data_IF_073070337485
#
_entry.id   IF_073070337485
#
_cell.length_a   1.000
_cell.length_b   1.000
_cell.length_c   1.000
_cell.angle_alpha   90.00
_cell.angle_beta   90.00
_cell.angle_gamma   90.00
#
_symmetry.space_group_name_H-M   'P 1'
#
loop_
_entity.id
_entity.type
_entity.pdbx_description
1 polymer ?
#
# COMPACT_ATOMS: atom_id res chain seq x y z
N UNK A 1 9.23 -10.26 20.33
CA UNK A 1 8.98 -10.91 18.79
C UNK A 1 9.71 -9.67 18.36
N UNK A 2 10.62 -10.08 16.98
CA UNK A 2 11.28 -9.02 16.22
C UNK A 2 10.83 -8.91 15.38
N UNK A 3 10.36 -7.51 15.25
CA UNK A 3 9.80 -7.39 13.19
C UNK A 3 10.82 -7.28 12.45
N UNK A 4 10.71 -8.29 11.31
CA UNK A 4 12.05 -8.19 10.22
C UNK A 4 11.71 -6.80 9.55
N UNK A 5 12.70 -5.72 9.40
CA UNK A 5 12.44 -4.70 8.38
C UNK A 5 12.20 -5.30 7.03
N UNK A 6 11.43 -4.33 6.01
CA UNK A 6 11.16 -4.81 4.83
C UNK A 6 12.63 -4.28 4.32
N UNK A 7 12.99 -5.73 3.38
CA UNK A 7 13.75 -5.06 2.65
C UNK A 7 14.43 -3.97 1.69
N UNK A 8 15.67 -3.46 1.83
CA UNK A 8 16.02 -2.41 0.92
C UNK A 8 16.03 -2.80 -0.14
N UNK A 9 15.36 -1.76 -0.59
CA UNK A 9 15.92 -2.16 -2.11
C UNK A 9 17.43 -1.24 -2.32
N UNK A 10 18.79 -1.91 -3.61
CA UNK A 10 19.85 -2.10 -3.64
C UNK A 10 20.00 -0.16 -3.85
N UNK A 11 19.26 0.10 -4.72
CA UNK A 11 18.81 1.35 -5.79
C UNK A 11 17.81 2.69 -4.98
N UNK A 12 17.12 1.93 -4.58
CA UNK A 12 15.56 3.04 -3.74
C UNK A 12 15.10 2.48 -2.58
N UNK A 13 14.63 3.69 -2.11
CA UNK A 13 13.71 3.31 -1.10
C UNK A 13 12.04 2.96 -0.95
N UNK A 14 12.07 3.14 -1.92
CA UNK A 14 9.97 2.66 -2.76
C UNK A 14 9.92 1.50 -1.89
N UNK A 15 8.79 2.00 -0.98
CA UNK A 15 7.60 0.27 -1.01
C UNK A 15 5.99 0.33 -1.03
N UNK A 16 6.16 -0.61 -1.28
CA UNK A 16 4.61 -0.44 -1.75
C UNK A 16 3.66 -0.61 -0.28
N UNK A 17 2.39 0.14 -0.72
CA UNK A 17 1.30 -0.04 0.60
C UNK A 17 0.24 -0.43 0.03
N UNK A 18 -0.36 -0.99 0.12
CA UNK A 18 -2.03 -1.27 -0.05
C UNK A 18 -3.18 0.28 0.46
N UNK A 19 -4.05 0.54 -0.51
CA UNK A 19 -4.60 1.64 -0.06
C UNK A 19 -5.99 1.34 -0.05
N UNK A 20 -7.30 1.98 0.59
CA UNK A 20 -8.66 1.65 0.14
C UNK A 20 -9.19 2.51 -0.32
N UNK A 21 -9.68 3.00 -1.43
CA UNK A 21 -10.53 4.07 -1.84
C UNK A 21 -11.74 3.80 -1.98
N UNK A 22 -12.68 5.16 -1.40
CA UNK A 22 -14.25 5.36 -1.91
C UNK A 22 -14.03 5.92 -3.56
N UNK A 23 -15.30 5.30 -3.79
CA UNK A 23 -15.31 6.20 -5.46
C UNK A 23 -16.77 6.05 -5.60
N UNK A 24 -17.38 6.81 -6.48
CA UNK A 24 -19.20 7.42 -6.79
C UNK A 24 -19.02 6.78 -8.04
N UNK A 25 -20.08 5.55 -7.97
CA UNK A 25 -20.51 6.04 -9.76
C UNK A 25 -21.09 7.18 -10.47
N UNK A 26 -20.48 7.23 -11.91
CA UNK A 26 -20.96 7.93 -12.94
C UNK A 26 -22.13 7.79 -12.88
N UNK A 27 -22.63 7.48 -12.91
CA UNK A 27 -24.17 6.64 -13.28
C UNK A 27 -25.55 6.95 -12.10
N UNK A 28 -24.32 6.96 -11.04
CA UNK A 28 -25.66 6.55 -9.68
C UNK A 28 -26.78 8.02 -10.29
N UNK A 29 -27.90 7.87 -9.70
CA UNK A 29 -29.08 9.33 -9.50
C UNK A 29 -29.23 9.75 -7.94
N UNK A 30 -27.77 9.39 -7.31
CA UNK A 30 -28.38 9.69 -5.92
C UNK A 30 -26.36 10.28 -5.43
N UNK A 31 -25.95 11.29 -5.92
CA UNK A 31 -24.69 11.25 -5.86
C UNK A 31 -24.61 12.09 -4.89
N UNK A 32 -25.64 13.32 -4.49
CA UNK A 32 -25.04 13.98 -3.66
C UNK A 32 -25.08 13.42 -2.41
N UNK A 33 -26.24 12.28 -2.27
CA UNK A 33 -26.49 11.57 -0.73
C UNK A 33 -25.01 10.42 -0.93
N UNK A 34 -24.85 10.09 -1.84
CA UNK A 34 -23.56 9.11 -1.76
C UNK A 34 -22.26 9.93 -1.32
N UNK A 35 -22.18 11.61 -1.85
CA UNK A 35 -21.20 12.01 -1.10
C UNK A 35 -21.19 12.56 0.35
N UNK A 36 -21.97 12.69 0.55
CA UNK A 36 -22.83 12.84 2.07
C UNK A 36 -22.00 11.75 2.89
N UNK A 37 -22.31 10.30 1.88
CA UNK A 37 -21.68 9.04 3.02
C UNK A 37 -20.08 9.17 2.20
N UNK A 38 -19.51 9.29 1.95
CA UNK A 38 -18.38 9.04 1.78
C UNK A 38 -17.64 10.85 2.67
N UNK A 39 -17.95 11.94 2.79
CA UNK A 39 -17.87 12.53 4.15
C UNK A 39 -17.35 12.14 5.35
N UNK A 40 -18.81 10.94 5.80
CA UNK A 40 -19.57 10.15 6.72
C UNK A 40 -18.12 9.16 6.97
N UNK A 41 -17.58 8.48 5.95
CA UNK A 41 -16.68 7.66 5.87
C UNK A 41 -15.07 8.23 6.11
N UNK A 42 -14.97 9.41 5.95
CA UNK A 42 -13.80 10.40 5.88
C UNK A 42 -13.59 11.20 7.53
N UNK A 43 -14.90 11.13 8.57
CA UNK A 43 -15.44 11.81 9.19
C UNK A 43 -14.24 11.34 10.63
N UNK A 44 -13.53 11.81 11.49
CA UNK A 44 -12.54 11.64 12.10
C UNK A 44 -12.72 10.88 13.40
N UNK A 45 -14.02 10.56 13.65
CA UNK A 45 -14.54 9.19 14.92
C UNK A 45 -14.19 7.85 13.48
N UNK A 46 -15.74 7.57 12.55
CA UNK A 46 -15.59 6.86 11.75
C UNK A 46 -14.24 6.52 11.34
N UNK A 47 -12.98 7.26 10.77
CA UNK A 47 -11.88 6.66 10.69
C UNK A 47 -11.07 6.37 11.40
N UNK A 48 -11.01 7.30 12.88
CA UNK A 48 -10.73 6.17 14.06
C UNK A 48 -11.24 4.99 14.66
N UNK A 49 -11.96 4.39 14.25
CA UNK A 49 -12.84 3.29 14.33
C UNK A 49 -12.63 2.23 13.16
N UNK A 50 -12.85 2.72 12.15
CA UNK A 50 -12.09 1.95 10.77
C UNK A 50 -10.60 1.53 10.37
N UNK A 51 -9.63 2.21 11.10
CA UNK A 51 -8.54 2.58 11.17
C UNK A 51 -7.80 1.61 12.52
N UNK A 52 -8.45 1.00 12.78
CA UNK A 52 -7.81 -0.24 14.10
C UNK A 52 -6.31 -1.00 13.60
N UNK A 53 -6.38 -0.80 12.77
CA UNK A 53 -5.22 -1.58 12.06
C UNK A 53 -4.31 -1.24 10.75
N UNK A 54 -4.79 -0.13 10.71
CA UNK A 54 -4.20 0.69 9.27
C UNK A 54 -3.88 1.75 9.35
N UNK A 55 -3.53 2.75 8.55
CA UNK A 55 -3.34 4.39 8.97
C UNK A 55 -4.66 4.63 8.25
N UNK A 56 -5.38 6.32 9.01
CA UNK A 56 -6.17 6.74 8.42
C UNK A 56 -5.90 7.79 7.74
N UNK A 57 -6.45 8.46 6.73
CA UNK A 57 -6.56 9.49 5.51
C UNK A 57 -6.76 11.01 6.60
N UNK A 58 -7.56 10.88 7.61
CA UNK A 58 -8.06 11.80 8.21
C UNK A 58 -6.72 12.18 9.30
N UNK A 59 -6.41 12.92 9.19
CA UNK A 59 -5.32 13.64 10.43
C UNK A 59 -5.22 13.41 11.65
N UNK A 60 -6.32 14.15 12.11
CA UNK A 60 -6.86 13.79 13.31
C UNK A 60 -6.81 12.51 14.34
N UNK A 61 -7.49 11.28 13.43
CA UNK A 61 -8.05 10.21 13.26
C UNK A 61 -6.92 9.47 13.43
N UNK A 62 -5.80 9.55 12.64
CA UNK A 62 -4.40 9.03 12.44
C UNK A 62 -3.79 9.73 13.29
N UNK A 63 -3.52 10.57 13.95
CA UNK A 63 -3.03 10.92 15.71
C UNK A 63 -3.24 10.30 16.57
N UNK A 64 -4.77 10.52 16.74
CA UNK A 64 -4.95 9.21 17.46
C UNK A 64 -4.61 7.97 17.46
N UNK A 65 -4.71 7.42 16.32
CA UNK A 65 -4.63 5.64 16.13
C UNK A 65 -2.72 5.51 16.29
N UNK A 66 -1.89 6.52 15.96
CA UNK A 66 -0.56 6.40 15.96
C UNK A 66 -0.25 6.48 17.59
N UNK A 67 -0.80 7.30 18.53
CA UNK A 67 -1.27 7.07 19.90
C UNK A 67 -1.24 5.84 20.58
N UNK A 68 -2.38 5.33 20.35
CA UNK A 68 -2.55 4.30 20.68
C UNK A 68 -1.69 2.67 20.23
N UNK A 69 -1.16 2.68 18.97
CA UNK A 69 -0.31 2.14 18.14
C UNK A 69 1.05 2.21 19.03
N UNK A 70 1.54 3.27 19.69
CA UNK A 70 2.60 3.66 20.58
C UNK A 70 2.62 2.67 22.02
N UNK A 71 1.35 3.38 22.42
CA UNK A 71 0.94 2.70 23.78
C UNK A 71 1.09 0.61 23.65
N UNK A 72 0.43 0.35 22.44
CA UNK A 72 0.66 -1.01 22.17
C UNK A 72 1.63 -1.38 22.12
N UNK A 73 2.67 -0.90 21.41
CA UNK A 73 3.63 -1.62 21.19
C UNK A 73 5.09 -1.58 22.37
N UNK A 74 4.52 -0.26 23.39
CA UNK A 74 5.29 -0.68 24.58
C UNK A 74 4.76 -1.80 25.44
N UNK A 75 3.36 -1.78 25.54
CA UNK A 75 2.78 -2.99 26.30
C UNK A 75 3.44 -4.27 25.71
N UNK A 76 3.78 -4.55 24.30
CA UNK A 76 4.16 -5.92 24.05
C UNK A 76 5.44 -5.64 23.64
N UNK A 77 6.42 -4.55 24.13
CA UNK A 77 8.00 -4.19 24.78
C UNK A 77 8.92 -4.79 22.89
N UNK A 78 7.58 -3.72 21.65
CA UNK A 78 8.26 -4.07 20.11
C UNK A 78 8.79 -2.42 20.21
N UNK A 79 8.92 -1.93 21.16
CA UNK A 79 10.02 -0.32 20.51
C UNK A 79 11.45 -0.74 20.93
N UNK A 80 11.59 -1.83 19.96
CA UNK A 80 12.87 -1.87 19.74
C UNK A 80 13.51 -0.95 18.75
N UNK A 81 15.07 -0.56 18.74
CA UNK A 81 15.75 0.47 17.74
C UNK A 81 15.27 0.35 16.26
N UNK A 82 14.99 -1.06 16.14
CA UNK A 82 14.49 -1.67 14.72
C UNK A 82 13.43 -1.27 13.94
N UNK A 83 12.67 -1.15 15.43
CA UNK A 83 11.00 -1.34 15.05
C UNK A 83 10.50 0.46 14.92
N UNK A 84 11.28 1.08 15.69
CA UNK A 84 11.16 2.30 15.76
C UNK A 84 11.57 3.29 14.42
N UNK A 85 12.43 3.11 14.07
CA UNK A 85 13.58 3.29 12.11
C UNK A 85 12.24 2.73 11.51
N UNK A 86 11.57 1.58 11.48
CA UNK A 86 10.37 1.18 10.43
C UNK A 86 9.06 1.97 10.76
N UNK A 87 8.76 2.25 11.91
CA UNK A 87 7.48 3.17 12.34
C UNK A 87 7.61 4.35 11.71
N UNK A 88 8.91 5.00 12.39
CA UNK A 88 8.97 6.24 11.77
C UNK A 88 9.02 6.74 10.30
N UNK A 89 9.72 5.76 9.15
CA UNK A 89 9.45 5.44 8.04
C UNK A 89 7.99 5.56 7.30
N UNK A 90 7.60 4.88 7.71
CA UNK A 90 5.77 4.13 7.67
C UNK A 90 5.41 5.66 7.81
N UNK A 91 5.11 6.42 9.21
CA UNK A 91 4.89 7.72 9.60
C UNK A 91 5.24 8.66 8.74
N UNK A 92 6.77 8.94 8.17
CA UNK A 92 7.05 9.65 6.93
C UNK A 92 6.62 9.37 5.84
N UNK A 93 5.92 8.49 5.22
CA UNK A 93 5.84 8.33 3.77
C UNK A 93 4.41 8.50 3.19
N UNK A 94 3.35 8.14 3.88
CA UNK A 94 2.08 8.11 4.13
C UNK A 94 1.27 9.18 3.33
N UNK A 95 2.59 10.45 3.16
CA UNK A 95 2.19 11.61 2.30
C UNK A 95 2.96 11.69 1.33
N UNK A 96 3.55 10.91 0.96
CA UNK A 96 4.68 11.07 -0.52
C UNK A 96 4.15 9.68 -1.51
N UNK A 97 3.16 9.39 -1.24
CA UNK A 97 2.74 7.91 -1.98
C UNK A 97 1.83 8.23 -3.54
N UNK A 98 2.38 7.62 -4.72
CA UNK A 98 1.88 7.31 -5.76
C UNK A 98 0.95 6.36 -5.72
N UNK A 99 -0.47 6.86 -6.14
CA UNK A 99 -0.50 5.19 -6.89
C UNK A 99 -0.16 4.84 -8.00
N UNK A 100 -0.04 3.44 -7.84
CA UNK A 100 0.23 2.38 -9.01
C UNK A 100 -1.21 2.41 -9.77
N UNK A 101 -0.74 3.19 -11.07
CA UNK A 101 -1.85 3.10 -11.54
C UNK A 101 -1.64 2.10 -12.68
N UNK A 102 -1.26 1.17 -12.41
CA UNK A 102 -0.83 -0.54 -13.89
C UNK A 102 -2.27 -0.51 -13.27
N UNK A 103 -2.63 -1.37 -14.94
CA UNK A 103 -3.71 -2.33 -14.34
C UNK A 103 -3.44 -3.55 -14.41
N UNK A 104 -4.23 -4.09 -13.88
CA UNK A 104 -4.15 -5.43 -13.02
C UNK A 104 -3.84 -6.27 -14.08
N UNK A 105 -3.84 -6.53 -15.43
CA UNK A 105 -3.46 -7.60 -16.61
C UNK A 105 -2.04 -7.04 -17.15
N UNK A 106 -1.22 -5.72 -16.87
CA UNK A 106 -0.17 -5.20 -16.65
C UNK A 106 0.52 -5.75 -15.59
N UNK A 107 0.29 -5.93 -14.74
CA UNK A 107 0.53 -6.45 -13.03
C UNK A 107 0.65 -8.00 -13.11
N UNK A 108 -0.16 -8.64 -13.77
CA UNK A 108 -0.27 -10.08 -13.54
C UNK A 108 0.49 -10.40 -14.66
N UNK A 109 0.63 -9.47 -16.28
CA UNK A 109 1.47 -10.12 -16.95
C UNK A 109 3.13 -10.75 -16.21
N UNK A 110 3.32 -9.78 -15.59
CA UNK A 110 4.92 -9.30 -15.08
C UNK A 110 5.07 -10.44 -13.86
N UNK A 111 3.94 -10.88 -13.23
CA UNK A 111 3.88 -11.82 -11.98
C UNK A 111 3.83 -13.31 -12.44
N UNK A 112 3.03 -13.73 -13.24
CA UNK A 112 2.90 -14.62 -14.13
C UNK A 112 4.50 -15.20 -14.67
N UNK A 113 5.51 -14.42 -15.37
CA UNK A 113 7.03 -14.62 -15.37
C UNK A 113 7.69 -14.42 -14.42
N UNK A 114 7.42 -13.83 -13.49
CA UNK A 114 7.99 -14.05 -12.04
C UNK A 114 8.09 -15.12 -11.50
N UNK A 115 7.05 -16.22 -11.38
CA UNK A 115 6.33 -17.65 -11.11
C UNK A 115 7.09 -18.52 -11.84
N UNK A 116 7.20 -18.33 -12.79
CA UNK A 116 8.29 -19.00 -13.48
C UNK A 116 9.72 -18.94 -13.34
N UNK A 117 10.23 -17.97 -13.35
CA UNK A 117 11.74 -17.45 -13.19
C UNK A 117 12.22 -18.12 -11.31
N UNK A 118 11.17 -17.88 -10.14
CA UNK A 118 11.02 -18.48 -8.99
C UNK A 118 11.85 -19.50 -9.02
N UNK A 119 11.09 -21.02 -9.33
CA UNK A 119 11.41 -22.38 -9.52
C UNK A 119 12.87 -22.46 -10.33
N UNK A 120 13.73 -21.58 -10.78
CA UNK A 120 14.74 -21.54 -11.55
C UNK A 120 14.38 -22.28 -13.19
N UNK A 121 13.38 -22.23 -13.47
CA UNK A 121 12.78 -22.88 -14.80
C UNK A 121 13.56 -21.60 -16.28
N UNK A 122 13.86 -20.66 -16.35
CA UNK A 122 14.07 -19.84 -16.72
C UNK A 122 15.16 -19.02 -16.39
N UNK A 123 16.17 -18.31 -16.93
CA UNK A 123 17.16 -17.13 -16.25
C UNK A 123 16.53 -16.10 -16.32
N UNK A 124 17.22 -15.05 -15.68
CA UNK A 124 17.09 -13.50 -15.33
C UNK A 124 16.44 -12.66 -16.54
N UNK A 125 17.70 -13.08 -17.37
CA UNK A 125 17.69 -12.17 -18.39
C UNK A 125 16.74 -12.94 -19.61
N UNK A 126 16.47 -13.77 -19.71
CA UNK A 126 15.39 -14.56 -20.45
C UNK A 126 14.16 -14.02 -20.41
N UNK A 127 13.61 -14.44 -18.50
CA UNK A 127 12.51 -13.93 -18.00
C UNK A 127 12.31 -12.31 -17.96
N UNK A 128 13.14 -11.48 -17.87
CA UNK A 128 13.06 -10.12 -18.31
C UNK A 128 12.86 -9.77 -20.15
N UNK A 129 13.81 -10.55 -20.54
CA UNK A 129 13.26 -10.14 -22.21
C UNK A 129 11.72 -10.53 -22.62
N UNK A 130 10.95 -11.29 -21.88
CA UNK A 130 9.57 -12.09 -22.10
C UNK A 130 8.94 -10.89 -21.82
N UNK A 131 9.01 -10.16 -20.19
CA UNK A 131 8.43 -9.76 -19.53
C UNK A 131 7.99 -8.31 -20.54
N UNK A 132 9.21 -7.64 -21.09
CA UNK A 132 9.41 -6.52 -21.97
C UNK A 132 8.87 -6.69 -23.30
N UNK A 133 8.41 -7.77 -24.03
CA UNK A 133 8.31 -7.73 -25.17
C UNK A 133 6.20 -7.90 -24.58
N UNK A 134 6.11 -8.81 -23.52
CA UNK A 134 4.50 -9.11 -23.38
C UNK A 134 3.87 -7.48 -23.22
N UNK A 135 4.73 -6.89 -22.22
CA UNK A 135 4.68 -5.33 -21.56
C UNK A 135 4.05 -4.38 -23.23
N UNK A 136 5.54 -4.41 -23.72
CA UNK A 136 5.62 -4.05 -24.96
C UNK A 136 3.68 -4.00 -26.24
N UNK A 137 3.66 -5.26 -26.27
CA UNK A 137 2.68 -5.62 -27.17
C UNK A 137 1.30 -5.47 -26.38
N UNK A 138 1.14 -5.61 -25.04
CA UNK A 138 0.36 -4.72 -24.53
C UNK A 138 -0.43 -3.31 -24.08
N UNK A 139 0.56 -2.41 -24.90
CA UNK A 139 0.77 -1.32 -24.26
C UNK A 139 0.81 -0.30 -26.00
N UNK A 140 0.86 -1.37 -26.88
CA UNK A 140 0.46 -1.09 -28.21
C UNK A 140 -0.86 -1.42 -28.93
N UNK A 141 -1.41 -2.12 -28.15
CA UNK A 141 -2.94 -2.13 -28.39
C UNK A 141 -4.04 -1.23 -28.43
#
# INVERSE_FOLDING_TARGET
MKLLPWPWGEYTDIRPFDAYNVSINSRSQVKEEAWEFVKFLLAEDTQFYLSERNFAVNRKADEKRIAVFDEELEKYNLLGEDNIKAISYIKNSINKNRALGVPDELFNTIWNEIKIYLPGSRSIEETAKVIQNKVELYLNE
#
